data_IF_371765030823
#
_entry.id   IF_371765030823
#
_cell.length_a   1.000
_cell.length_b   1.000
_cell.length_c   1.000
_cell.angle_alpha   90.00
_cell.angle_beta   90.00
_cell.angle_gamma   90.00
#
_symmetry.space_group_name_H-M   'P 1'
#
loop_
_entity.id
_entity.type
_entity.pdbx_description
1 polymer ?
#
# COMPACT_ATOMS: atom_id res chain seq x y z
N UNK A 1 -53.57 -23.34 -21.46
CA UNK A 1 -53.74 -22.41 -20.98
C UNK A 1 -52.50 -22.82 -19.47
N UNK A 2 -50.67 -22.04 -19.60
CA UNK A 2 -50.26 -22.72 -18.87
C UNK A 2 -50.15 -22.46 -17.59
N UNK A 3 -50.07 -23.06 -16.37
CA UNK A 3 -50.24 -22.77 -15.12
C UNK A 3 -48.69 -22.16 -14.54
N UNK A 4 -48.12 -21.17 -14.50
CA UNK A 4 -46.91 -20.49 -14.01
C UNK A 4 -46.88 -20.44 -12.10
N UNK A 5 -46.29 -21.27 -11.31
CA UNK A 5 -46.04 -21.27 -10.60
C UNK A 5 -45.46 -20.08 -9.50
N UNK A 6 -45.71 -19.66 -8.60
CA UNK A 6 -45.13 -18.26 -7.89
C UNK A 6 -44.42 -19.06 -6.95
N UNK A 7 -43.14 -19.39 -7.24
CA UNK A 7 -42.59 -19.61 -6.07
C UNK A 7 -41.74 -18.63 -5.29
N UNK A 8 -41.81 -18.87 -4.10
CA UNK A 8 -41.63 -17.91 -3.29
C UNK A 8 -40.62 -17.97 -3.22
N UNK A 9 -39.69 -16.60 -2.51
CA UNK A 9 -38.62 -16.20 -2.33
C UNK A 9 -38.43 -15.95 -1.01
N UNK A 10 -37.66 -17.79 -0.76
CA UNK A 10 -37.42 -17.61 0.59
C UNK A 10 -35.81 -16.97 1.20
N UNK A 11 -36.18 -15.83 1.68
CA UNK A 11 -34.75 -15.42 2.17
C UNK A 11 -34.60 -16.13 3.47
N UNK A 12 -33.09 -16.56 2.68
CA UNK A 12 -32.47 -17.72 4.03
C UNK A 12 -31.42 -17.09 4.71
N UNK A 13 -32.18 -16.90 5.90
CA UNK A 13 -31.63 -16.49 6.76
C UNK A 13 -30.61 -16.72 7.34
N UNK A 14 -28.99 -16.28 7.18
CA UNK A 14 -27.52 -17.28 7.20
C UNK A 14 -27.65 -17.25 8.67
N UNK A 15 -27.68 -18.04 9.08
CA UNK A 15 -27.57 -18.75 10.92
C UNK A 15 -25.86 -18.61 11.11
N UNK A 16 -25.78 -17.22 11.81
CA UNK A 16 -24.58 -16.87 12.27
C UNK A 16 -24.07 -17.72 13.46
N UNK A 17 -23.00 -18.93 12.77
CA UNK A 17 -22.65 -20.19 13.79
C UNK A 17 -21.19 -18.73 13.99
N UNK A 18 -21.30 -19.08 15.51
CA UNK A 18 -20.41 -19.00 16.72
C UNK A 18 -18.76 -18.99 15.37
N UNK A 19 -18.16 -18.06 15.57
CA UNK A 19 -16.63 -18.06 15.75
C UNK A 19 -15.66 -18.45 16.76
N UNK A 20 -15.67 -19.94 16.69
CA UNK A 20 -14.67 -20.54 17.77
C UNK A 20 -13.44 -19.23 17.43
N UNK A 21 -12.50 -18.69 18.08
CA UNK A 21 -11.41 -18.22 18.09
C UNK A 21 -10.21 -19.38 18.56
N UNK A 22 -10.47 -19.98 17.65
CA UNK A 22 -9.04 -21.09 17.28
C UNK A 22 -7.68 -20.17 16.69
N UNK A 23 -6.54 -20.43 17.22
CA UNK A 23 -5.69 -19.42 16.52
C UNK A 23 -5.17 -19.96 14.95
N UNK A 24 -5.65 -19.18 14.34
CA UNK A 24 -5.85 -19.73 12.49
C UNK A 24 -4.12 -19.93 12.26
N UNK A 25 -4.07 -20.96 11.54
CA UNK A 25 -2.81 -21.83 10.67
C UNK A 25 -2.18 -20.33 10.20
N UNK A 26 -0.90 -20.00 10.57
CA UNK A 26 -0.54 -18.59 9.87
C UNK A 26 -0.34 -19.14 8.28
N UNK A 27 -0.23 -18.23 7.37
CA UNK A 27 0.12 -18.48 5.85
C UNK A 27 1.62 -19.02 5.50
N UNK A 28 2.13 -19.50 4.98
CA UNK A 28 3.80 -19.97 4.44
C UNK A 28 3.56 -19.20 3.45
N UNK A 29 5.11 -18.16 2.59
CA UNK A 29 5.60 -18.10 1.88
C UNK A 29 5.07 -19.12 0.15
N UNK A 30 5.17 -20.05 0.54
CA UNK A 30 5.02 -21.31 -0.53
C UNK A 30 3.60 -21.57 -0.73
N UNK A 31 2.49 -21.40 0.61
CA UNK A 31 0.97 -21.56 0.37
C UNK A 31 0.77 -20.52 -0.87
N UNK A 32 1.24 -19.17 -0.08
CA UNK A 32 0.55 -17.85 -0.82
C UNK A 32 1.29 -17.81 -2.61
N UNK A 33 2.31 -18.30 -2.71
CA UNK A 33 3.01 -18.37 -3.91
C UNK A 33 1.88 -19.12 -4.68
N UNK A 34 1.25 -20.54 -4.06
CA UNK A 34 0.65 -21.31 -4.74
C UNK A 34 -0.70 -20.58 -5.20
N UNK A 35 -1.23 -19.79 -4.37
CA UNK A 35 -2.47 -18.97 -4.48
C UNK A 35 -2.31 -17.62 -5.79
N UNK A 36 -1.47 -17.39 -5.63
CA UNK A 36 -1.21 -16.03 -6.35
C UNK A 36 -1.23 -17.01 -7.62
N UNK A 37 0.15 -18.18 -8.09
CA UNK A 37 0.24 -18.41 -9.06
C UNK A 37 -1.43 -19.52 -10.09
N UNK A 38 -1.63 -19.48 -8.66
CA UNK A 38 -3.20 -20.12 -9.45
C UNK A 38 -4.57 -19.95 -9.71
N UNK A 39 -4.17 -18.24 -9.00
CA UNK A 39 -5.44 -17.56 -8.98
C UNK A 39 -6.17 -17.31 -10.47
N UNK A 40 -7.05 -17.48 -10.72
CA UNK A 40 -7.91 -17.33 -12.40
C UNK A 40 -7.79 -18.80 -13.35
N UNK A 41 -6.85 -19.14 -12.54
CA UNK A 41 -6.47 -21.12 -13.58
C UNK A 41 -7.61 -22.10 -12.81
N UNK A 42 -6.97 -22.06 -11.17
CA UNK A 42 -8.14 -23.00 -10.49
C UNK A 42 -9.20 -21.95 -9.56
N UNK A 43 -10.24 -23.00 -9.07
CA UNK A 43 -11.52 -22.69 -8.34
C UNK A 43 -10.52 -22.17 -6.66
N UNK A 44 -11.11 -21.14 -5.61
CA UNK A 44 -10.67 -21.08 -4.17
C UNK A 44 -10.75 -22.22 -3.47
N UNK A 45 -11.85 -23.35 -4.26
CA UNK A 45 -12.33 -24.63 -3.55
C UNK A 45 -10.85 -25.63 -3.74
N UNK A 46 -10.42 -25.61 -5.30
CA UNK A 46 -9.59 -26.84 -5.71
C UNK A 46 -8.12 -26.42 -5.22
N UNK A 47 -7.72 -24.99 -5.14
CA UNK A 47 -6.78 -24.28 -4.34
C UNK A 47 -6.62 -24.75 -3.30
N UNK A 48 -7.33 -24.79 -2.47
CA UNK A 48 -7.90 -25.03 -0.78
C UNK A 48 -7.72 -26.25 -0.66
N UNK A 49 -7.89 -27.66 -1.25
CA UNK A 49 -7.79 -28.80 -1.21
C UNK A 49 -6.58 -29.19 -1.64
N UNK A 50 -5.62 -28.43 -2.72
CA UNK A 50 -4.03 -28.28 -2.74
C UNK A 50 -3.35 -28.39 -1.68
N UNK A 51 -3.48 -27.33 -0.75
CA UNK A 51 -2.85 -26.94 0.20
C UNK A 51 -3.43 -27.39 1.30
N UNK A 52 -4.59 -27.91 1.54
CA UNK A 52 -5.15 -28.09 2.82
C UNK A 52 -6.28 -26.95 3.52
N UNK A 53 -6.65 -26.11 3.08
CA UNK A 53 -6.98 -25.25 3.52
C UNK A 53 -8.61 -25.01 3.26
N UNK A 54 -9.39 -24.49 3.87
CA UNK A 54 -11.04 -24.39 3.51
C UNK A 54 -11.02 -23.38 1.95
N UNK A 55 -12.06 -23.25 1.48
CA UNK A 55 -12.45 -22.31 0.03
C UNK A 55 -12.38 -21.26 0.81
N UNK A 56 -12.89 -20.85 2.19
CA UNK A 56 -13.37 -19.21 2.73
C UNK A 56 -11.77 -18.94 3.02
N UNK A 57 -10.86 -19.69 3.69
CA UNK A 57 -9.52 -18.75 3.99
C UNK A 57 -9.15 -18.60 2.89
N UNK A 58 -8.65 -19.39 1.38
CA UNK A 58 -8.17 -19.13 0.51
C UNK A 58 -8.75 -17.63 -0.14
N UNK A 59 -10.22 -17.48 0.20
CA UNK A 59 -10.91 -16.23 -0.32
C UNK A 59 -10.65 -15.16 0.22
N UNK A 60 -10.20 -15.44 1.51
CA UNK A 60 -9.66 -14.13 2.59
C UNK A 60 -8.39 -14.01 2.13
N UNK A 61 -7.55 -14.91 1.65
CA UNK A 61 -6.32 -14.59 1.64
C UNK A 61 -5.62 -14.34 0.35
N UNK A 62 -6.43 -14.73 -1.10
CA UNK A 62 -6.29 -14.25 -2.45
C UNK A 62 -6.92 -12.57 -2.25
N UNK A 63 -8.08 -12.10 -1.22
CA UNK A 63 -8.52 -10.66 -1.09
C UNK A 63 -7.25 -9.79 -0.82
N UNK A 64 -6.49 -10.17 0.46
CA UNK A 64 -5.03 -9.71 1.40
C UNK A 64 -4.58 -9.11 0.21
N UNK A 65 -3.96 -10.92 -1.06
CA UNK A 65 -3.03 -10.68 -1.53
C UNK A 65 -3.46 -9.28 -2.60
N UNK A 66 -4.62 -9.95 -3.50
CA UNK A 66 -5.29 -8.39 -4.30
C UNK A 66 -4.70 -7.10 -3.32
N UNK A 67 -5.17 -6.73 -2.49
CA UNK A 67 -5.00 -5.38 -2.00
C UNK A 67 -3.51 -5.02 -1.75
N UNK A 68 -2.59 -6.08 -1.33
CA UNK A 68 -1.03 -5.87 -0.92
C UNK A 68 -0.69 -5.42 -2.50
N UNK A 69 -0.84 -6.72 -3.63
CA UNK A 69 -0.52 -6.04 -5.02
C UNK A 69 -0.78 -4.73 -5.60
N UNK A 70 -2.52 -4.11 -5.49
CA UNK A 70 -2.60 -2.54 -5.82
C UNK A 70 -2.15 -1.71 -4.85
N UNK A 71 -1.51 -2.29 -3.18
CA UNK A 71 -0.82 -1.12 -2.57
C UNK A 71 0.74 -1.19 -2.86
N UNK A 72 1.47 -2.33 -3.30
CA UNK A 72 2.46 -1.98 -4.20
C UNK A 72 3.12 -1.44 -5.21
N UNK A 73 1.28 -1.62 -6.62
CA UNK A 73 1.53 -0.78 -7.38
C UNK A 73 0.84 0.67 -7.33
N UNK A 74 0.17 1.01 -6.42
CA UNK A 74 0.03 2.39 -5.91
C UNK A 74 1.47 3.10 -5.27
N UNK A 75 2.12 2.30 -4.52
CA UNK A 75 3.57 2.71 -4.10
C UNK A 75 4.59 2.60 -5.21
N UNK A 76 4.50 1.98 -5.75
CA UNK A 76 5.23 2.29 -7.65
C UNK A 76 4.60 3.64 -8.37
N UNK A 77 3.51 3.43 -7.91
CA UNK A 77 2.96 4.88 -8.71
C UNK A 77 2.63 6.03 -7.88
N UNK A 78 3.32 5.93 -6.65
CA UNK A 78 3.07 7.74 -5.98
C UNK A 78 4.53 7.75 -6.70
N UNK A 79 4.17 9.39 -6.61
CA UNK A 79 5.30 10.08 -7.60
C UNK A 79 6.36 10.13 -6.47
N UNK A 80 7.06 8.94 -6.57
CA UNK A 80 8.73 8.93 -6.56
C UNK A 80 9.65 9.63 -7.32
N UNK A 81 10.84 10.21 -7.01
CA UNK A 81 10.89 11.24 -8.27
C UNK A 81 12.52 10.12 -9.16
N UNK A 82 10.71 9.57 -9.53
CA UNK A 82 11.78 8.37 -10.73
C UNK A 82 12.55 8.75 -12.24
N UNK A 83 11.94 10.04 -11.91
CA UNK A 83 13.09 10.59 -13.52
C UNK A 83 14.28 11.27 -13.04
N UNK A 84 15.94 10.80 -13.50
CA UNK A 84 16.52 10.96 -13.51
C UNK A 84 16.75 12.93 -13.54
N UNK A 85 15.86 13.54 -14.28
CA UNK A 85 15.37 14.66 -14.80
C UNK A 85 14.92 15.56 -13.72
N UNK A 86 14.08 14.63 -13.11
CA UNK A 86 13.59 15.33 -11.61
C UNK A 86 14.68 15.72 -10.41
N UNK A 87 15.46 14.58 -10.03
CA UNK A 87 16.46 14.41 -9.28
C UNK A 87 17.09 15.58 -9.44
N UNK A 88 17.79 15.42 -10.98
CA UNK A 88 18.96 16.87 -11.37
C UNK A 88 18.11 18.24 -11.00
N UNK A 89 16.92 18.90 -11.32
CA UNK A 89 15.98 19.93 -11.13
C UNK A 89 15.86 20.16 -9.22
N UNK A 90 15.70 19.08 -8.82
CA UNK A 90 15.15 19.24 -7.14
C UNK A 90 17.26 19.18 -6.73
N UNK A 91 17.85 18.83 -7.27
CA UNK A 91 19.42 19.10 -6.74
C UNK A 91 19.85 20.69 -7.07
N UNK A 92 19.03 21.20 -8.20
CA UNK A 92 19.51 22.82 -8.84
C UNK A 92 18.55 23.54 -7.92
N UNK A 93 17.43 22.98 -7.36
CA UNK A 93 16.96 23.99 -6.81
C UNK A 93 17.70 24.18 -5.34
N UNK A 94 18.17 23.16 -4.53
CA UNK A 94 18.49 23.02 -3.31
C UNK A 94 20.04 23.95 -3.62
N UNK A 95 20.64 23.70 -4.73
CA UNK A 95 22.19 24.15 -4.92
C UNK A 95 21.88 25.80 -5.17
N UNK A 96 20.81 26.20 -6.00
CA UNK A 96 19.86 27.50 -5.97
C UNK A 96 20.04 28.11 -4.21
N UNK A 97 19.32 27.37 -3.29
CA UNK A 97 18.33 27.44 -1.85
C UNK A 97 20.04 27.85 -0.94
N UNK A 98 20.97 26.94 -1.32
CA UNK A 98 22.66 27.00 -0.20
C UNK A 98 23.07 28.40 -0.96
N UNK A 99 22.93 28.91 -2.22
CA UNK A 99 23.88 30.06 -2.77
C UNK A 99 23.07 31.10 -2.47
N UNK A 100 21.72 31.22 -2.20
CA UNK A 100 21.43 32.13 -1.99
C UNK A 100 21.33 32.15 -0.26
N UNK A 101 21.49 31.46 0.93
CA UNK A 101 22.05 31.28 1.89
C UNK A 101 23.54 31.83 1.96
N UNK A 102 23.98 31.66 1.22
CA UNK A 102 25.60 31.68 1.54
C UNK A 102 25.75 33.25 0.61
N UNK A 103 25.00 33.47 0.06
CA UNK A 103 25.05 34.87 -0.83
C UNK A 103 24.39 36.44 0.07
N UNK A 104 25.58 36.65 0.53
CA UNK A 104 25.52 37.92 1.50
C UNK A 104 24.72 37.90 2.37
N UNK A 105 23.59 37.26 2.36
CA UNK A 105 22.45 37.77 3.90
C UNK A 105 23.74 37.17 5.21
N UNK A 106 24.08 35.94 5.00
CA UNK A 106 24.86 36.09 6.04
C UNK A 106 25.78 36.96 6.53
N UNK A 107 26.46 36.95 5.39
CA UNK A 107 27.69 38.29 5.30
C UNK A 107 27.07 39.40 5.80
N UNK A 108 25.97 39.94 5.44
CA UNK A 108 25.10 41.15 5.81
C UNK A 108 25.17 41.10 7.09
N UNK A 109 24.63 40.14 8.14
CA UNK A 109 24.46 40.07 9.15
C UNK A 109 25.50 40.11 9.98
N UNK A 110 26.76 39.33 9.79
CA UNK A 110 28.01 39.39 10.09
C UNK A 110 28.67 40.74 10.28
N UNK A 111 28.75 41.40 9.32
CA UNK A 111 28.63 42.75 9.30
C UNK A 111 28.35 43.91 9.90
N UNK A 112 26.87 43.90 9.80
CA UNK A 112 25.84 44.28 11.10
C UNK A 112 25.77 44.51 12.46
N UNK A 113 26.42 43.02 12.53
CA UNK A 113 26.42 42.24 14.39
C UNK A 113 28.05 42.81 14.97
N UNK A 114 29.34 42.98 13.62
CA UNK A 114 30.21 43.41 14.02
C UNK A 114 30.65 45.11 14.34
N UNK A 115 29.54 45.90 13.35
CA UNK A 115 29.60 47.24 13.77
C UNK A 115 28.57 47.32 15.13
N UNK A 116 27.90 46.48 15.59
CA UNK A 116 27.54 46.75 16.88
C UNK A 116 28.41 46.59 18.22
N UNK A 117 28.90 45.50 17.86
CA UNK A 117 30.06 45.11 18.99
C UNK A 117 31.15 46.59 19.03
N UNK A 118 31.45 46.95 17.58
CA UNK A 118 32.46 47.96 17.70
C UNK A 118 31.67 49.86 18.35
N UNK A 119 30.46 49.71 18.52
CA UNK A 119 30.24 50.68 19.12
C UNK A 119 29.47 50.79 20.55
N UNK A 120 29.82 48.93 21.03
CA UNK A 120 29.44 49.16 22.64
C UNK A 120 31.26 48.82 22.88
N UNK A 121 31.99 48.98 22.40
CA UNK A 121 33.24 49.40 23.03
C UNK A 121 33.62 50.86 23.01
#
# INVERSE_FOLDING_TARGET
>A
MLPHMASRRTSKKRRSAKSGSGRKRPWTDEERRFVRQNLGKLTHAEIGEKIGRSKAAVQNESSRLNRERREKERAAEAPTPTSPEELRERIKALSKRIKALRGGELKRRIVKLEKRVAKRR
#
